data_IF_632315903777
#
_entry.id   IF_632315903777
#
_cell.length_a   1.000
_cell.length_b   1.000
_cell.length_c   1.000
_cell.angle_alpha   90.00
_cell.angle_beta   90.00
_cell.angle_gamma   90.00
#
_symmetry.space_group_name_H-M   'P 1'
#
loop_
_entity.id
_entity.type
_entity.pdbx_description
1 polymer ?
#
# COMPACT_ATOMS: atom_id res chain seq x y z
N UNK A 1 26.08 14.59 3.74
CA UNK A 1 25.83 13.41 2.55
C UNK A 1 26.55 11.93 2.67
N UNK A 2 27.62 11.98 3.19
CA UNK A 2 28.56 10.90 3.36
C UNK A 2 28.28 9.66 4.44
N UNK A 3 28.12 10.68 5.33
CA UNK A 3 27.55 9.69 6.89
C UNK A 3 26.92 8.76 6.29
N UNK A 4 25.38 9.58 5.97
CA UNK A 4 24.51 8.98 5.70
C UNK A 4 24.25 8.14 4.75
N UNK A 5 25.03 7.77 3.71
CA UNK A 5 25.52 6.71 2.68
C UNK A 5 26.49 5.54 3.61
N UNK A 6 27.08 5.75 4.82
CA UNK A 6 28.35 5.28 5.63
C UNK A 6 26.80 4.11 6.43
N UNK A 7 25.95 5.44 6.89
CA UNK A 7 24.99 4.82 8.13
C UNK A 7 24.32 3.96 7.07
N UNK A 8 23.70 3.78 5.87
CA UNK A 8 22.94 3.09 4.69
C UNK A 8 23.42 1.61 4.81
N UNK A 9 24.73 1.89 4.43
CA UNK A 9 25.80 0.48 4.21
C UNK A 9 25.62 -0.61 5.44
N UNK A 10 25.87 0.21 6.52
CA UNK A 10 25.67 -0.39 8.08
C UNK A 10 24.19 -1.01 8.21
N UNK A 11 23.69 -0.69 8.36
CA UNK A 11 22.09 -0.78 8.40
C UNK A 11 21.76 -1.87 7.92
N UNK A 12 22.54 -2.08 6.16
CA UNK A 12 22.32 -3.39 4.89
C UNK A 12 22.61 -4.60 5.75
N UNK A 13 23.93 -4.13 6.70
CA UNK A 13 24.25 -5.36 7.73
C UNK A 13 23.97 -5.56 8.66
N UNK A 14 22.77 -5.23 9.24
CA UNK A 14 22.25 -4.92 10.73
C UNK A 14 22.51 -4.52 11.66
N UNK A 15 23.56 -3.50 11.30
CA UNK A 15 24.05 -2.38 12.48
C UNK A 15 22.77 -1.27 12.63
N UNK A 16 21.52 -1.56 13.35
CA UNK A 16 21.02 -0.59 13.31
C UNK A 16 21.07 0.64 14.25
N UNK A 17 21.97 0.75 15.48
CA UNK A 17 22.30 1.53 16.11
C UNK A 17 24.00 2.34 16.00
N UNK A 18 24.43 2.46 14.82
CA UNK A 18 25.27 2.65 14.10
C UNK A 18 25.71 4.31 14.19
N UNK A 19 26.48 4.89 14.80
CA UNK A 19 26.64 6.24 15.21
C UNK A 19 27.81 6.75 13.89
N UNK A 20 28.03 7.59 12.97
CA UNK A 20 28.97 8.06 12.15
C UNK A 20 29.05 9.28 12.63
N UNK A 21 30.19 10.06 12.91
CA UNK A 21 30.53 11.30 13.59
C UNK A 21 31.59 12.02 12.09
N UNK A 22 31.86 12.68 11.43
CA UNK A 22 32.90 13.56 10.36
C UNK A 22 33.20 14.51 11.21
N UNK A 23 34.89 14.69 11.27
CA UNK A 23 35.34 15.52 11.63
C UNK A 23 36.30 16.38 10.58
N UNK A 24 36.72 17.56 10.19
CA UNK A 24 37.33 17.91 9.03
C UNK A 24 38.53 18.48 10.24
N UNK A 25 39.87 17.78 9.63
CA UNK A 25 41.23 18.22 9.90
C UNK A 25 41.93 18.69 9.24
N UNK A 26 43.22 19.83 9.35
CA UNK A 26 43.90 20.42 8.73
C UNK A 26 45.48 19.70 8.96
N UNK A 27 45.58 18.92 7.93
CA UNK A 27 46.87 18.46 8.14
C UNK A 27 47.72 19.07 6.94
N UNK A 28 49.39 19.45 7.18
CA UNK A 28 49.82 20.01 5.93
C UNK A 28 49.34 20.45 5.43
N UNK A 29 48.13 21.58 5.24
CA UNK A 29 47.60 22.27 3.88
C UNK A 29 46.64 21.64 3.50
N UNK A 30 46.30 20.24 4.06
CA UNK A 30 45.21 19.88 3.17
C UNK A 30 44.00 19.79 3.81
N UNK A 31 43.02 19.66 3.43
CA UNK A 31 41.29 18.66 4.53
C UNK A 31 41.75 17.31 4.02
N UNK A 32 41.25 16.67 5.44
CA UNK A 32 41.38 15.46 5.60
C UNK A 32 39.81 15.24 6.52
N UNK A 33 39.14 14.57 5.61
CA UNK A 33 37.88 13.92 6.79
C UNK A 33 38.17 12.71 7.47
N UNK A 34 37.78 12.45 8.44
CA UNK A 34 37.92 11.51 9.42
C UNK A 34 36.58 11.14 9.58
N UNK A 35 36.06 10.03 9.88
CA UNK A 35 35.24 9.10 10.08
C UNK A 35 35.43 8.21 11.17
N UNK A 36 34.53 8.77 11.84
CA UNK A 36 34.51 7.97 13.24
C UNK A 36 33.43 7.30 13.46
N UNK A 37 33.29 6.17 13.29
CA UNK A 37 32.32 4.88 13.15
C UNK A 37 31.85 4.00 14.44
N UNK A 38 30.83 4.24 15.40
CA UNK A 38 30.50 3.19 16.20
C UNK A 38 29.61 2.51 15.64
N UNK A 39 29.33 1.59 15.38
CA UNK A 39 28.83 0.46 14.58
C UNK A 39 27.92 -0.38 15.15
N UNK A 40 28.02 -0.21 16.60
CA UNK A 40 27.34 -0.94 18.10
C UNK A 40 26.77 -2.26 17.43
N UNK A 41 25.99 -3.02 18.21
CA UNK A 41 26.02 -4.27 18.16
C UNK A 41 24.44 -4.52 16.37
N UNK A 42 25.25 -5.68 16.06
CA UNK A 42 24.20 -6.19 14.97
C UNK A 42 22.68 -6.90 15.48
N UNK A 43 21.59 -5.73 15.14
CA UNK A 43 20.82 -6.73 15.34
C UNK A 43 19.24 -6.81 14.22
N UNK A 44 18.72 -8.15 14.61
CA UNK A 44 17.61 -8.63 13.85
C UNK A 44 16.53 -8.51 14.23
N UNK A 45 15.37 -8.39 13.51
CA UNK A 45 13.99 -8.50 13.32
C UNK A 45 13.84 -10.02 13.61
N UNK A 46 13.57 -10.18 15.27
CA UNK A 46 12.94 -11.74 15.37
C UNK A 46 11.69 -12.64 15.57
N UNK A 47 10.53 -11.19 15.18
CA UNK A 47 9.24 -10.98 15.20
C UNK A 47 9.01 -9.87 15.07
N UNK A 48 8.04 -9.68 14.29
CA UNK A 48 6.61 -8.67 13.89
C UNK A 48 5.75 -9.03 13.96
N UNK A 49 4.99 -8.44 15.24
CA UNK A 49 3.77 -8.78 15.28
C UNK A 49 2.14 -7.54 15.22
N UNK A 50 1.46 -8.43 15.23
CA UNK A 50 -0.01 -7.06 15.16
C UNK A 50 -0.83 -7.08 16.05
N UNK A 51 -1.27 -5.82 16.52
CA UNK A 51 -2.61 -5.76 17.41
C UNK A 51 -3.28 -5.13 16.98
N UNK A 52 -4.58 -5.34 17.28
CA UNK A 52 -6.02 -4.68 16.81
C UNK A 52 -6.46 -5.16 15.85
N UNK A 53 -6.11 -5.74 15.10
CA UNK A 53 -6.28 -6.34 13.62
C UNK A 53 -7.18 -7.77 13.67
N UNK A 54 -8.46 -6.96 13.96
CA UNK A 54 -9.35 -8.55 14.29
C UNK A 54 -10.10 -8.82 13.03
N UNK A 55 -9.97 -8.49 11.47
CA UNK A 55 -10.35 -8.87 10.93
C UNK A 55 -9.17 -9.80 9.63
N UNK A 56 -7.94 -9.47 9.90
CA UNK A 56 -6.77 -9.70 8.85
C UNK A 56 -6.42 -10.64 9.86
N UNK A 57 -6.13 -12.01 9.47
CA UNK A 57 -4.86 -12.59 10.11
C UNK A 57 -3.25 -12.21 10.20
N UNK A 58 -2.24 -12.28 11.23
CA UNK A 58 -1.12 -11.54 10.98
C UNK A 58 -0.76 -11.96 9.53
N UNK A 59 -1.06 -13.31 9.26
CA UNK A 59 -0.30 -14.01 7.85
C UNK A 59 -0.61 -12.70 6.91
N UNK A 60 -1.49 -13.25 6.95
CA UNK A 60 -2.39 -11.96 5.10
C UNK A 60 -2.11 -10.89 5.45
N UNK A 61 -1.59 -9.97 6.51
CA UNK A 61 -0.82 -8.77 7.32
C UNK A 61 0.88 -8.50 6.53
N UNK A 62 1.64 -9.77 6.80
CA UNK A 62 2.53 -10.34 6.64
C UNK A 62 2.92 -10.01 5.21
N UNK A 63 1.85 -10.75 4.46
CA UNK A 63 2.30 -11.01 2.95
C UNK A 63 2.76 -9.64 2.14
N UNK A 64 1.74 -8.77 2.48
CA UNK A 64 1.89 -6.82 2.07
C UNK A 64 2.97 -6.72 1.96
N UNK A 65 4.26 -6.84 3.36
CA UNK A 65 5.31 -6.30 3.66
C UNK A 65 6.46 -7.02 2.98
N UNK A 66 7.36 -6.58 2.42
CA UNK A 66 8.85 -6.99 1.80
C UNK A 66 9.73 -7.24 3.32
N UNK A 67 9.58 -6.71 4.46
CA UNK A 67 10.16 -6.92 5.04
C UNK A 67 10.15 -8.26 5.78
N UNK A 68 11.18 -9.11 6.49
CA UNK A 68 11.13 -10.26 6.73
C UNK A 68 11.91 -10.32 8.25
N UNK A 69 11.27 -11.15 9.52
CA UNK A 69 12.05 -11.72 10.34
C UNK A 69 12.76 -12.47 10.35
N UNK A 70 13.68 -12.70 10.97
CA UNK A 70 14.78 -13.41 10.83
C UNK A 70 14.45 -15.42 10.79
N UNK A 71 13.97 -15.90 9.61
CA UNK A 71 14.39 -17.71 9.97
C UNK A 71 15.33 -18.04 8.84
N UNK A 72 15.30 -19.30 9.71
CA UNK A 72 16.62 -20.26 8.96
C UNK A 72 15.95 -20.98 7.55
N UNK A 73 17.08 -21.02 6.76
CA UNK A 73 18.02 -20.46 7.33
C UNK A 73 18.35 -18.98 6.89
N UNK A 74 19.19 -18.48 7.83
CA UNK A 74 19.23 -17.07 8.30
C UNK A 74 19.85 -16.30 6.91
N UNK A 75 20.41 -17.00 6.46
CA UNK A 75 21.71 -16.51 4.68
C UNK A 75 20.61 -15.89 4.37
N UNK A 76 19.38 -16.37 3.96
CA UNK A 76 18.27 -16.01 3.19
C UNK A 76 17.25 -14.96 3.47
N UNK A 77 16.86 -15.53 4.83
CA UNK A 77 16.13 -14.39 5.95
C UNK A 77 16.86 -14.12 7.02
N UNK A 78 17.38 -13.02 6.54
CA UNK A 78 18.52 -12.94 7.24
C UNK A 78 17.79 -12.00 9.20
N UNK A 79 16.52 -11.20 8.51
CA UNK A 79 15.69 -10.31 9.68
C UNK A 79 16.20 -8.91 9.87
N UNK A 80 16.53 -8.34 8.68
CA UNK A 80 17.36 -6.77 8.24
C UNK A 80 16.22 -6.25 8.66
N UNK A 81 16.28 -4.78 8.94
CA UNK A 81 15.50 -4.02 9.43
C UNK A 81 15.82 -2.74 8.43
N UNK A 82 15.35 -2.16 8.01
CA UNK A 82 15.50 -0.72 7.26
C UNK A 82 14.30 -0.06 7.47
N UNK A 83 14.53 1.19 7.99
CA UNK A 83 13.71 1.91 8.13
C UNK A 83 12.49 2.17 7.34
N UNK A 84 13.10 2.74 6.04
CA UNK A 84 12.11 3.75 5.22
C UNK A 84 11.57 2.26 4.82
N UNK A 85 12.27 1.05 4.39
CA UNK A 85 11.45 0.33 3.73
C UNK A 85 10.21 -0.46 4.70
N UNK A 86 10.86 -0.27 5.55
CA UNK A 86 9.47 -1.04 6.98
C UNK A 86 8.29 0.39 6.69
N UNK A 87 8.57 1.61 6.69
CA UNK A 87 7.36 2.63 6.54
C UNK A 87 6.49 2.65 5.12
N UNK A 88 7.30 2.24 4.25
CA UNK A 88 6.90 1.52 2.95
C UNK A 88 6.01 -0.24 2.91
N UNK A 89 6.41 -0.38 4.01
CA UNK A 89 5.75 -1.98 4.03
C UNK A 89 4.19 -1.45 4.67
N UNK A 90 4.40 -0.86 5.83
CA UNK A 90 3.36 -0.15 6.96
C UNK A 90 1.86 0.61 5.57
N UNK A 91 2.40 1.18 5.10
CA UNK A 91 1.78 2.10 3.71
C UNK A 91 0.85 0.71 2.79
N UNK A 92 1.65 -0.37 2.61
CA UNK A 92 1.10 -1.21 1.85
C UNK A 92 -0.12 -1.96 2.43
N UNK A 93 0.70 -2.18 3.74
CA UNK A 93 -0.98 -2.59 4.40
C UNK A 93 -1.78 -2.12 4.95
N UNK A 94 -1.79 -0.25 4.99
CA UNK A 94 -2.61 0.63 4.67
C UNK A 94 -3.18 0.18 3.55
N UNK A 95 -3.24 0.78 2.80
CA UNK A 95 -3.43 0.23 1.22
C UNK A 95 -4.30 -1.23 1.62
N UNK A 96 -3.54 -1.94 2.04
CA UNK A 96 -4.72 -3.73 1.43
C UNK A 96 -6.03 -3.50 2.73
N UNK A 97 -5.52 -2.61 3.42
CA UNK A 97 -7.12 -2.18 4.54
C UNK A 97 -7.97 -1.33 3.91
N UNK A 98 -7.81 -0.54 3.03
CA UNK A 98 -8.67 0.42 2.67
C UNK A 98 -8.87 0.01 1.28
N UNK A 99 -8.55 -0.86 0.18
CA UNK A 99 -8.87 -1.71 -0.57
C UNK A 99 -9.49 -2.89 -0.25
N UNK A 100 -10.14 -3.14 1.37
CA UNK A 100 -10.51 -3.77 1.67
C UNK A 100 -12.00 -3.04 2.85
N UNK A 101 -11.78 -1.94 2.57
CA UNK A 101 -13.51 -0.88 3.01
C UNK A 101 -12.88 -0.62 4.12
N UNK A 102 -11.51 -0.75 4.90
CA UNK A 102 -11.17 -0.02 6.03
C UNK A 102 -10.55 1.68 5.72
N UNK A 103 -11.36 2.49 5.20
CA UNK A 103 -10.57 3.89 4.95
C UNK A 103 -10.17 4.09 5.99
N UNK A 104 -10.55 4.68 7.28
CA UNK A 104 -10.29 5.08 8.10
C UNK A 104 -8.63 4.57 8.66
N UNK A 105 -8.70 3.25 8.42
CA UNK A 105 -7.44 2.60 9.24
C UNK A 105 -5.83 3.42 9.91
N UNK A 106 -5.92 3.38 10.89
CA UNK A 106 -4.61 4.00 11.95
C UNK A 106 -3.70 2.85 11.84
N UNK A 107 -2.43 3.12 11.11
CA UNK A 107 -1.63 1.85 11.54
C UNK A 107 -0.39 3.04 12.51
N UNK A 108 0.29 2.47 13.30
CA UNK A 108 1.04 2.81 14.35
C UNK A 108 2.07 1.42 14.39
N UNK A 109 3.54 1.95 14.67
CA UNK A 109 4.93 0.51 15.03
C UNK A 109 5.55 1.49 15.69
N UNK A 110 6.29 0.37 16.77
CA UNK A 110 6.90 0.45 18.01
C UNK A 110 8.33 -1.17 17.41
N UNK A 111 9.33 -0.67 17.93
CA UNK A 111 10.24 -1.60 17.89
C UNK A 111 10.73 -1.73 19.27
N UNK A 112 10.83 -2.85 19.75
CA UNK A 112 10.75 -3.55 21.28
C UNK A 112 12.44 -4.30 21.22
N UNK A 113 13.44 -3.80 21.48
CA UNK A 113 14.48 -4.26 21.93
C UNK A 113 14.42 -5.31 22.62
N UNK A 114 15.38 -6.72 22.73
CA UNK A 114 15.46 -7.64 23.49
C UNK A 114 16.72 -7.74 24.06
N UNK A 115 16.50 -7.90 25.79
CA UNK A 115 17.75 -8.39 26.68
C UNK A 115 19.17 -8.26 25.68
N UNK A 116 19.03 -9.25 25.05
CA UNK A 116 20.46 -9.75 23.91
C UNK A 116 20.88 -9.35 23.55
N UNK A 117 20.61 -7.57 23.24
CA UNK A 117 21.05 -6.87 22.19
C UNK A 117 20.93 -6.99 20.82
N UNK A 118 21.13 -8.65 20.26
CA UNK A 118 20.89 -9.41 19.23
C UNK A 118 19.92 -9.37 18.15
N UNK A 119 18.50 -9.28 18.91
CA UNK A 119 17.09 -8.97 18.55
C UNK A 119 16.76 -7.82 18.84
N UNK A 120 15.58 -7.40 17.95
CA UNK A 120 14.85 -6.81 18.68
C UNK A 120 13.06 -7.06 17.90
N UNK A 121 11.75 -6.75 18.57
CA UNK A 121 10.84 -7.35 18.06
C UNK A 121 10.03 -5.81 17.50
N UNK A 122 9.14 -6.31 16.39
CA UNK A 122 8.17 -4.93 16.10
C UNK A 122 6.76 -5.10 16.52
N UNK A 123 6.44 -4.15 16.50
CA UNK A 123 5.10 -4.44 17.25
C UNK A 123 4.06 -3.34 16.81
N UNK A 124 3.50 -3.42 15.39
CA UNK A 124 2.69 -2.78 14.90
C UNK A 124 1.22 -2.72 14.98
N UNK A 125 0.51 -1.60 15.47
CA UNK A 125 -0.62 -1.20 16.07
C UNK A 125 -1.95 -1.00 14.88
N UNK A 126 -2.68 -1.80 14.97
CA UNK A 126 -3.47 -1.45 13.76
C UNK A 126 -5.09 -1.14 14.80
N UNK A 127 -5.67 0.30 14.46
CA UNK A 127 -7.11 0.74 14.52
C UNK A 127 -7.91 0.66 13.26
N UNK A 128 -8.80 -0.43 13.22
CA UNK A 128 -9.60 -1.08 11.90
C UNK A 128 -10.34 0.23 11.75
N UNK A 129 -11.15 0.69 12.87
CA UNK A 129 -12.25 1.98 12.93
C UNK A 129 -13.43 1.17 11.82
N UNK A 130 -14.73 1.60 11.47
CA UNK A 130 -15.49 1.36 10.81
C UNK A 130 -15.01 0.19 9.34
N UNK A 131 -15.95 -0.60 9.13
CA UNK A 131 -15.67 -1.00 7.36
C UNK A 131 -17.22 -0.05 6.34
N UNK A 132 -16.35 1.10 5.30
CA UNK A 132 -17.56 1.21 4.98
C UNK A 132 -18.15 0.13 4.04
N UNK A 133 -19.31 0.54 3.58
CA UNK A 133 -20.03 -0.22 2.72
C UNK A 133 -20.96 1.02 1.75
N UNK A 134 -21.61 0.59 0.66
CA UNK A 134 -22.35 1.36 -0.62
C UNK A 134 -23.50 1.71 -0.30
N UNK A 135 -23.56 2.81 -0.16
CA UNK A 135 -25.28 3.00 0.16
C UNK A 135 -25.83 2.81 -1.15
N UNK A 136 -25.44 3.41 -1.97
CA UNK A 136 -26.24 3.96 -3.32
C UNK A 136 -24.96 3.55 -4.15
N UNK A 137 -25.59 3.25 -5.72
CA UNK A 137 -24.63 3.14 -6.48
C UNK A 137 -25.99 3.21 -8.11
N UNK A 138 -25.21 4.23 -8.89
CA UNK A 138 -26.39 5.22 -9.60
C UNK A 138 -25.00 5.36 -11.20
N UNK A 139 -25.89 5.36 -11.93
CA UNK A 139 -25.27 4.95 -13.94
C UNK A 139 -26.11 6.23 -14.75
N UNK A 140 -25.44 6.76 -14.82
CA UNK A 140 -25.92 7.75 -15.75
C UNK A 140 -25.51 8.09 -17.34
N UNK A 141 -25.75 8.48 -18.03
CA UNK A 141 -25.77 8.39 -19.68
C UNK A 141 -25.57 7.78 -20.15
N UNK A 142 -26.35 6.65 -19.72
CA UNK A 142 -26.05 4.80 -20.46
C UNK A 142 -27.41 4.90 -21.35
N UNK A 143 -27.19 4.73 -22.63
CA UNK A 143 -28.44 4.47 -23.49
C UNK A 143 -28.29 3.02 -24.51
N UNK A 144 -27.42 2.37 -24.59
CA UNK A 144 -26.76 0.80 -24.88
C UNK A 144 -27.20 -0.11 -24.07
N UNK A 145 -27.18 0.13 -22.89
CA UNK A 145 -27.28 -0.63 -21.60
C UNK A 145 -28.43 -0.29 -20.97
N UNK A 146 -28.64 -0.96 -19.99
CA UNK A 146 -30.07 -0.75 -18.85
C UNK A 146 -29.00 -0.34 -17.39
N UNK A 147 -29.16 0.07 -16.88
CA UNK A 147 -28.49 0.20 -15.31
C UNK A 147 -28.66 -1.02 -14.72
N UNK A 148 -29.70 -2.13 -14.75
CA UNK A 148 -29.40 -3.35 -14.02
C UNK A 148 -28.17 -4.35 -14.59
N UNK A 149 -28.23 -4.14 -16.43
CA UNK A 149 -27.14 -4.84 -16.88
C UNK A 149 -25.51 -4.31 -16.57
N UNK A 150 -25.96 -3.35 -16.76
CA UNK A 150 -24.36 -2.54 -16.07
C UNK A 150 -24.06 -3.14 -14.62
N UNK A 151 -24.78 -2.71 -13.33
CA UNK A 151 -24.58 -3.19 -12.41
C UNK A 151 -24.27 -4.84 -12.25
N UNK A 152 -24.98 -5.60 -12.94
CA UNK A 152 -24.67 -6.91 -12.72
C UNK A 152 -23.07 -7.64 -12.92
N UNK A 153 -22.36 -6.45 -13.85
CA UNK A 153 -21.09 -6.61 -13.93
C UNK A 153 -20.36 -6.20 -13.00
N UNK A 154 -20.82 -5.28 -12.08
CA UNK A 154 -19.76 -4.54 -11.44
C UNK A 154 -19.48 -5.35 -10.11
N UNK A 155 -18.27 -5.06 -9.50
CA UNK A 155 -17.91 -5.63 -8.44
C UNK A 155 -18.23 -4.78 -7.08
N UNK A 156 -18.83 -3.55 -7.17
CA UNK A 156 -19.25 -2.68 -5.98
C UNK A 156 -20.67 -3.18 -6.55
N UNK A 157 -21.87 -3.48 -4.56
CA UNK A 157 -22.94 -3.30 -5.05
C UNK A 157 -23.77 -3.14 -4.16
N UNK A 158 -24.49 -2.07 -4.19
CA UNK A 158 -25.64 -1.32 -3.38
C UNK A 158 -25.60 -1.96 -1.72
N UNK A 159 -25.47 -2.01 -0.50
CA UNK A 159 -24.92 -2.47 0.70
C UNK A 159 -24.19 -3.69 0.54
N UNK A 160 -23.23 -3.79 -0.16
CA UNK A 160 -22.43 -4.31 -0.23
C UNK A 160 -20.96 -3.52 0.66
N UNK A 161 -20.17 -4.44 0.89
CA UNK A 161 -19.12 -3.50 1.01
C UNK A 161 -18.07 -2.72 0.35
N UNK A 162 -17.67 -1.70 0.65
CA UNK A 162 -17.06 -1.48 -0.33
C UNK A 162 -15.50 -1.87 -0.43
N UNK A 163 -14.95 -1.64 -1.86
CA UNK A 163 -13.63 -1.80 -1.98
C UNK A 163 -13.11 -0.51 -3.07
N UNK A 164 -11.97 0.11 -2.48
CA UNK A 164 -11.24 1.12 -3.14
C UNK A 164 -11.09 0.80 -4.52
N UNK A 165 -9.88 -0.30 -4.69
CA UNK A 165 -9.48 -0.77 -5.71
C UNK A 165 -10.66 -1.04 -7.04
N UNK A 166 -11.75 -1.38 -6.42
CA UNK A 166 -12.98 -1.76 -7.02
C UNK A 166 -13.80 -0.77 -8.02
N UNK A 167 -13.28 0.24 -7.71
CA UNK A 167 -13.92 1.86 -8.38
C UNK A 167 -13.46 1.70 -9.73
N UNK A 168 -11.96 1.63 -9.49
CA UNK A 168 -11.17 1.49 -10.84
C UNK A 168 -11.49 0.31 -11.98
N UNK A 169 -11.33 -0.53 -10.97
CA UNK A 169 -11.81 -2.42 -12.13
C UNK A 169 -13.03 -2.04 -12.76
N UNK A 170 -14.19 -1.37 -12.05
CA UNK A 170 -15.61 -1.33 -12.18
C UNK A 170 -16.03 -0.22 -13.38
N UNK A 171 -14.91 0.79 -13.47
CA UNK A 171 -14.78 1.70 -14.66
C UNK A 171 -14.36 1.47 -16.11
N UNK A 172 -13.44 0.43 -15.27
CA UNK A 172 -12.66 -0.23 -16.68
C UNK A 172 -13.75 -1.07 -17.21
N UNK A 173 -14.27 -1.82 -16.38
CA UNK A 173 -15.35 -2.98 -16.86
C UNK A 173 -16.95 -2.40 -17.59
N UNK A 174 -17.17 -1.66 -17.36
CA UNK A 174 -17.62 -0.69 -18.15
C UNK A 174 -17.88 0.19 -19.48
N UNK A 175 -16.34 0.37 -19.30
CA UNK A 175 -15.72 1.03 -20.56
C UNK A 175 -15.38 -0.44 -21.47
N UNK A 176 -14.73 -1.71 -21.28
CA UNK A 176 -14.73 -2.82 -21.66
C UNK A 176 -16.14 -3.27 -21.93
N UNK A 177 -17.17 -3.04 -21.68
CA UNK A 177 -18.96 -3.42 -22.15
C UNK A 177 -18.95 -2.36 -23.27
N UNK A 178 -18.54 -1.21 -23.36
CA UNK A 178 -18.74 -0.45 -24.42
C UNK A 178 -18.11 -0.52 -25.52
N UNK A 179 -16.90 -0.91 -25.87
CA UNK A 179 -15.98 -1.37 -26.39
C UNK A 179 -16.33 -2.35 -27.29
N UNK A 180 -16.42 -3.61 -26.49
CA UNK A 180 -17.14 -4.64 -27.49
C UNK A 180 -17.85 -4.31 -28.59
N UNK A 181 -19.46 -3.59 -27.71
CA UNK A 181 -20.14 -2.83 -28.82
C UNK A 181 -19.65 -1.77 -30.21
N UNK A 182 -18.56 -1.46 -30.27
CA UNK A 182 -17.92 -0.52 -31.24
C UNK A 182 -17.75 0.45 -30.71
N UNK A 183 -18.06 1.23 -29.26
CA UNK A 183 -17.92 2.46 -28.68
C UNK A 183 -16.65 2.67 -28.20
N UNK A 184 -15.50 2.52 -28.79
CA UNK A 184 -13.85 2.49 -28.76
C UNK A 184 -13.74 4.06 -27.77
N UNK A 185 -14.34 4.81 -28.04
CA UNK A 185 -13.81 6.12 -27.58
C UNK A 185 -15.18 6.59 -25.90
N UNK A 186 -16.08 5.38 -25.29
CA UNK A 186 -16.38 6.06 -24.48
C UNK A 186 -15.78 6.15 -23.06
N UNK A 187 -16.27 7.34 -22.55
CA UNK A 187 -15.82 8.11 -21.17
C UNK A 187 -16.65 7.86 -19.72
N UNK A 188 -16.02 6.61 -18.99
CA UNK A 188 -16.75 6.98 -17.56
C UNK A 188 -16.08 7.73 -16.63
N UNK A 189 -16.90 8.18 -15.85
CA UNK A 189 -16.36 9.15 -15.10
C UNK A 189 -17.04 8.70 -13.71
N UNK A 190 -16.14 8.08 -12.80
CA UNK A 190 -16.72 7.90 -11.35
C UNK A 190 -16.91 9.38 -10.67
N UNK A 191 -17.58 8.99 -9.87
CA UNK A 191 -17.65 9.68 -8.28
C UNK A 191 -18.20 9.27 -6.95
N UNK A 192 -17.28 9.49 -6.60
CA UNK A 192 -17.97 9.06 -5.03
C UNK A 192 -18.06 10.03 -3.74
N UNK A 193 -18.27 9.81 -2.74
CA UNK A 193 -19.50 10.81 -1.94
C UNK A 193 -19.59 10.04 -0.63
N UNK A 194 -18.64 10.25 0.28
CA UNK A 194 -18.87 9.30 2.02
C UNK A 194 -20.11 10.26 2.64
N UNK A 195 -20.68 9.71 3.20
CA UNK A 195 -22.06 10.40 4.57
C UNK A 195 -21.39 10.77 5.41
N UNK A 196 -22.28 11.81 5.68
CA UNK A 196 -21.65 12.39 7.03
C UNK A 196 -22.24 11.28 8.18
N UNK A 197 -23.13 10.28 8.24
CA UNK A 197 -23.82 9.52 9.36
C UNK A 197 -23.07 8.12 8.78
N UNK A 198 -22.56 7.41 9.63
CA UNK A 198 -21.89 5.95 9.16
C UNK A 198 -20.81 5.71 8.24
N UNK A 199 -20.21 4.76 8.02
CA UNK A 199 -18.91 4.57 7.45
C UNK A 199 -19.76 3.86 6.05
N UNK A 200 -20.85 5.20 5.05
CA UNK A 200 -21.46 4.60 3.81
C UNK A 200 -20.36 5.15 2.80
N UNK A 201 -20.53 5.04 1.19
CA UNK A 201 -20.12 5.35 0.34
C UNK A 201 -21.30 5.56 -0.95
N UNK A 202 -21.39 7.08 -1.36
CA UNK A 202 -22.80 6.73 -2.56
C UNK A 202 -21.74 7.12 -3.67
N UNK A 203 -22.04 6.13 -4.83
CA UNK A 203 -20.94 6.02 -6.37
C UNK A 203 -21.93 6.56 -7.29
N UNK A 204 -21.50 7.32 -8.19
CA UNK A 204 -22.00 7.45 -9.25
C UNK A 204 -20.87 7.04 -10.52
N UNK A 205 -21.40 6.43 -11.79
CA UNK A 205 -20.62 6.43 -13.06
C UNK A 205 -21.38 7.40 -13.99
N UNK A 206 -20.63 8.22 -14.26
CA UNK A 206 -21.36 8.90 -15.45
C UNK A 206 -20.42 8.44 -16.65
N UNK A 207 -21.55 8.47 -18.31
CA UNK A 207 -21.07 7.68 -19.25
C UNK A 207 -21.27 8.22 -19.91
N UNK A 208 -20.20 9.02 -20.75
CA UNK A 208 -19.93 9.27 -22.18
C UNK A 208 -19.88 8.42 -23.66
N UNK A 209 -20.99 7.85 -23.97
CA UNK A 209 -20.89 6.87 -24.87
C UNK A 209 -20.17 6.88 -26.47
N UNK A 210 -19.63 7.98 -26.76
CA UNK A 210 -18.96 8.66 -28.05
C UNK A 210 -19.79 8.32 -29.09
N UNK A 211 -18.87 8.00 -30.47
CA UNK A 211 -19.61 7.72 -31.20
C UNK A 211 -19.12 6.46 -31.80
N UNK A 212 -19.72 5.17 -32.57
CA UNK A 212 -19.76 3.91 -32.87
C UNK A 212 -18.53 3.65 -34.21
N UNK A 213 -18.06 3.15 -33.72
CA UNK A 213 -16.56 2.73 -34.87
C UNK A 213 -17.00 1.41 -35.32
N UNK A 214 -16.56 1.60 -36.27
CA UNK A 214 -17.07 0.46 -37.43
C UNK A 214 -15.27 0.22 -38.17
N UNK A 215 -15.32 -1.39 -38.59
CA UNK A 215 -13.82 -1.27 -39.22
C UNK A 215 -14.46 -1.45 -40.40
N UNK A 216 -13.85 -0.39 -41.41
CA UNK A 216 -13.96 -0.68 -43.09
C UNK A 216 -13.70 -1.98 -43.33
N UNK A 217 -12.15 -1.59 -43.44
CA UNK A 217 -11.35 -2.68 -44.13
C UNK A 217 -10.21 -3.61 -42.93
N UNK A 218 -9.50 -4.49 -43.38
CA UNK A 218 -8.74 -5.93 -42.71
C UNK A 218 -7.87 -5.60 -43.78
N UNK A 219 -6.72 -4.89 -44.27
CA UNK A 219 -5.68 -5.82 -45.12
C UNK A 219 -4.29 -6.78 -44.19
N UNK A 220 -4.32 -8.12 -44.81
CA UNK A 220 -3.64 -8.72 -44.46
C UNK A 220 -2.22 -8.49 -45.31
#
# INVERSE_FOLDING_TARGET
LDEDKIKELYIKKCYNRIQVHAESKQIKGKVVVVFNIDEGPKIRIAKINFTGNEHFKRRKLLKQMETRQKHFPTFIFPGRFDQKKFESDIEKVKEFYMNNGWLDVDIGWEIIYREDNKNMNILVHVKEHERYYVESLNIHGASLFTEEELKEKLKLQEGGPFYLDAVDKDTYQIRLMYGEQGYIGAMVKEKHTFTSEGARVNLAFNIDEKDRYYIEKISA
#
